data_IF_111792458317
#
_entry.id   IF_111792458317
#
_cell.length_a   1.000
_cell.length_b   1.000
_cell.length_c   1.000
_cell.angle_alpha   90.00
_cell.angle_beta   90.00
_cell.angle_gamma   90.00
#
_symmetry.space_group_name_H-M   'P 1'
#
loop_
_entity.id
_entity.type
_entity.pdbx_description
1 polymer ?
#
# COMPACT_ATOMS: atom_id res chain seq x y z
N UNK A 1 27.31 31.13 4.88
CA UNK A 1 26.32 31.39 4.34
C UNK A 1 26.22 29.76 3.14
N UNK A 2 27.48 30.42 2.12
CA UNK A 2 27.34 29.30 0.98
C UNK A 2 28.12 27.86 1.40
N UNK A 3 28.85 27.41 2.23
CA UNK A 3 29.77 26.54 2.87
C UNK A 3 28.25 25.33 3.51
N UNK A 4 27.32 26.28 4.21
CA UNK A 4 26.61 25.81 4.81
C UNK A 4 25.77 24.98 3.83
N UNK A 5 25.13 25.98 2.94
CA UNK A 5 24.01 25.17 2.13
C UNK A 5 24.73 24.29 1.56
N UNK A 6 25.91 24.15 0.64
CA UNK A 6 26.26 22.94 -0.05
C UNK A 6 26.46 22.08 1.08
N UNK A 7 26.68 21.94 2.11
CA UNK A 7 26.91 20.70 3.00
C UNK A 7 25.47 20.14 3.53
N UNK A 8 24.00 21.15 3.45
CA UNK A 8 23.10 20.69 3.36
C UNK A 8 22.73 19.86 2.47
N UNK A 9 23.15 20.44 1.17
CA UNK A 9 22.99 19.46 -0.19
C UNK A 9 22.90 18.34 -0.34
N UNK A 10 24.95 18.00 0.34
CA UNK A 10 25.63 17.11 0.04
C UNK A 10 24.98 15.87 1.01
N UNK A 11 24.33 16.38 2.19
CA UNK A 11 23.87 15.53 3.52
C UNK A 11 22.27 14.62 3.00
N UNK A 12 21.26 15.93 2.10
CA UNK A 12 20.07 15.85 1.56
C UNK A 12 20.82 14.51 0.33
N UNK A 13 21.64 14.49 -0.50
CA UNK A 13 21.84 13.80 -1.42
C UNK A 13 22.30 12.55 -0.64
N UNK A 14 22.96 12.51 -0.20
CA UNK A 14 23.20 11.16 0.94
C UNK A 14 21.90 10.46 1.25
N UNK A 15 21.07 11.07 2.25
CA UNK A 15 20.22 10.66 2.92
C UNK A 15 19.04 10.27 1.73
N UNK A 16 19.16 10.54 0.53
CA UNK A 16 17.58 10.64 -0.50
C UNK A 16 18.87 8.83 -1.02
N UNK A 17 20.22 8.83 -0.62
CA UNK A 17 20.50 7.46 -1.61
C UNK A 17 20.65 6.06 -0.66
N UNK A 18 20.58 7.11 0.74
CA UNK A 18 20.14 5.45 2.01
C UNK A 18 18.62 5.30 1.99
N UNK A 19 18.11 6.22 1.84
CA UNK A 19 16.55 6.13 1.81
C UNK A 19 16.43 4.92 0.30
N UNK A 20 17.32 4.94 -0.68
CA UNK A 20 16.92 3.92 -1.97
C UNK A 20 17.53 2.68 -1.66
N UNK A 21 18.61 2.73 -0.50
CA UNK A 21 18.92 1.12 -0.18
C UNK A 21 17.91 0.46 0.70
N UNK A 22 17.63 1.88 1.75
CA UNK A 22 16.77 1.05 3.09
C UNK A 22 15.00 0.41 1.94
N UNK A 23 14.67 1.15 0.92
CA UNK A 23 13.87 1.06 0.06
C UNK A 23 13.89 -0.55 -0.53
N UNK A 24 15.14 -0.69 -0.85
CA UNK A 24 15.44 -2.22 -1.27
C UNK A 24 15.39 -3.38 -0.18
N UNK A 25 16.03 -2.94 0.59
CA UNK A 25 15.83 -4.11 1.51
C UNK A 25 14.17 -4.13 2.35
N UNK A 26 13.86 -3.03 2.26
CA UNK A 26 11.78 -3.31 2.41
C UNK A 26 11.51 -3.81 1.44
N UNK A 27 11.40 -3.51 0.06
CA UNK A 27 10.75 -4.86 -0.79
C UNK A 27 11.24 -5.89 -0.52
N UNK A 28 12.45 -6.47 0.20
CA UNK A 28 13.06 -8.01 1.22
C UNK A 28 11.48 -7.76 2.04
N UNK A 29 11.40 -7.23 2.93
CA UNK A 29 10.78 -7.66 4.14
C UNK A 29 8.92 -7.67 3.69
N UNK A 30 8.83 -6.84 2.57
CA UNK A 30 6.86 -6.62 2.38
C UNK A 30 7.14 -7.85 1.81
N UNK A 31 7.87 -8.99 0.78
CA UNK A 31 7.78 -9.92 -0.04
C UNK A 31 7.86 -11.14 0.88
N UNK A 32 8.76 -11.36 2.19
CA UNK A 32 9.35 -12.15 2.57
C UNK A 32 8.46 -12.61 4.09
N UNK A 33 8.21 -11.76 4.84
CA UNK A 33 7.76 -11.57 5.99
C UNK A 33 5.96 -12.23 6.06
N UNK A 34 5.46 -11.97 5.22
CA UNK A 34 4.25 -12.12 5.01
C UNK A 34 4.25 -13.82 5.18
N UNK A 35 4.90 -15.34 4.33
CA UNK A 35 5.26 -15.61 3.88
C UNK A 35 5.84 -16.67 4.64
N UNK A 36 6.46 -15.65 6.22
CA UNK A 36 7.10 -16.12 7.10
C UNK A 36 8.44 -16.82 6.73
N UNK A 37 9.24 -16.81 5.62
CA UNK A 37 10.55 -16.85 5.19
C UNK A 37 11.85 -15.76 5.87
N UNK A 38 12.92 -16.35 5.95
CA UNK A 38 13.76 -15.64 6.30
C UNK A 38 14.60 -14.10 5.56
N UNK A 39 14.70 -13.19 6.43
CA UNK A 39 15.17 -11.73 5.70
C UNK A 39 16.26 -12.04 5.17
N UNK A 40 17.21 -12.75 5.57
CA UNK A 40 18.53 -12.69 5.98
C UNK A 40 19.51 -13.33 4.70
N UNK A 41 18.78 -14.95 4.57
CA UNK A 41 18.88 -16.30 3.51
C UNK A 41 17.74 -17.09 3.15
N UNK A 42 17.99 -17.18 1.69
CA UNK A 42 18.88 -17.00 0.79
C UNK A 42 18.94 -15.41 0.16
N UNK A 43 19.84 -15.34 -0.57
CA UNK A 43 19.57 -13.68 -1.73
C UNK A 43 18.64 -13.84 -2.41
N UNK A 44 18.58 -12.40 -2.82
CA UNK A 44 17.37 -11.94 -4.17
C UNK A 44 17.54 -12.71 -5.52
N UNK A 45 16.30 -13.61 -5.66
CA UNK A 45 16.71 -14.56 -6.65
C UNK A 45 15.17 -14.31 -7.15
N UNK A 46 15.47 -14.15 -9.14
CA UNK A 46 14.19 -13.99 -10.10
C UNK A 46 13.14 -15.05 -9.36
N UNK A 47 11.71 -14.40 -9.72
CA UNK A 47 10.55 -15.30 -8.57
C UNK A 47 10.24 -16.89 -10.19
N UNK A 48 10.65 -16.20 -10.85
CA UNK A 48 10.49 -17.42 -12.35
C UNK A 48 11.33 -18.28 -12.31
N UNK A 49 12.78 -18.02 -12.78
CA UNK A 49 13.71 -18.45 -13.18
C UNK A 49 14.72 -19.01 -11.70
N UNK A 50 14.81 -18.85 -10.91
CA UNK A 50 15.24 -19.07 -9.56
C UNK A 50 16.59 -18.77 -9.64
N UNK A 51 17.32 -18.02 -10.81
CA UNK A 51 18.56 -17.42 -10.92
C UNK A 51 18.82 -16.05 -10.05
N UNK A 52 20.12 -16.65 -9.42
CA UNK A 52 20.28 -15.39 -8.24
C UNK A 52 20.58 -13.77 -8.81
N UNK A 53 20.15 -13.17 -8.53
CA UNK A 53 19.99 -11.64 -9.09
C UNK A 53 21.64 -11.14 -8.60
N UNK A 54 22.40 -10.33 -9.83
CA UNK A 54 24.26 -10.17 -9.44
C UNK A 54 23.65 -8.79 -8.58
N UNK A 55 24.83 -8.60 -7.68
CA UNK A 55 24.90 -7.36 -7.02
C UNK A 55 24.38 -5.84 -7.69
N UNK A 56 25.00 -5.99 -8.79
CA UNK A 56 24.61 -4.57 -9.66
C UNK A 56 23.78 -4.50 -11.02
N UNK A 57 22.72 -5.56 -10.34
CA UNK A 57 21.35 -6.03 -10.56
C UNK A 57 20.55 -5.69 -9.49
N UNK A 58 20.93 -5.56 -8.93
CA UNK A 58 20.11 -5.40 -7.32
C UNK A 58 20.65 -3.48 -7.25
N UNK A 59 20.70 -2.37 -7.60
CA UNK A 59 21.40 -1.13 -7.24
C UNK A 59 19.93 -1.00 -7.43
N UNK A 60 19.19 -0.24 -6.32
CA UNK A 60 17.85 0.48 -5.75
C UNK A 60 17.49 1.61 -7.81
N UNK A 61 16.14 1.17 -7.78
CA UNK A 61 15.68 2.41 -9.45
C UNK A 61 17.07 1.92 -10.47
N UNK A 62 17.73 2.20 -10.41
CA UNK A 62 19.06 2.27 -11.69
C UNK A 62 18.71 0.78 -12.22
N UNK A 63 19.25 -0.54 -11.44
CA UNK A 63 18.68 -1.46 -12.13
C UNK A 63 17.68 -1.94 -13.17
N UNK A 64 16.71 -1.36 -12.45
CA UNK A 64 15.36 -1.47 -13.05
C UNK A 64 15.41 -0.66 -14.23
N UNK A 65 15.62 0.64 -14.76
CA UNK A 65 15.39 1.35 -15.85
C UNK A 65 16.89 0.95 -17.00
N UNK A 66 17.88 0.58 -16.28
CA UNK A 66 19.17 -0.49 -17.16
C UNK A 66 18.40 -1.43 -17.85
N UNK A 67 17.82 -2.56 -17.15
CA UNK A 67 17.12 -3.46 -17.43
C UNK A 67 15.77 -3.40 -18.20
N UNK A 68 15.65 -2.50 -18.45
CA UNK A 68 14.11 -1.49 -18.87
C UNK A 68 13.56 -2.41 -18.10
N UNK A 69 13.00 -2.74 -17.08
CA UNK A 69 12.25 -3.34 -16.27
C UNK A 69 11.84 -5.00 -16.45
N UNK A 70 12.80 -5.77 -16.88
CA UNK A 70 13.06 -7.23 -17.33
C UNK A 70 14.50 -7.77 -16.65
N UNK A 71 13.77 -9.46 -16.06
CA UNK A 71 14.95 -9.61 -15.74
C UNK A 71 16.28 -10.00 -16.85
N UNK A 72 17.45 -10.33 -16.30
CA UNK A 72 18.24 -10.45 -17.06
C UNK A 72 18.12 -11.87 -18.56
N UNK A 73 18.27 -12.66 -17.05
CA UNK A 73 18.33 -14.11 -17.67
C UNK A 73 17.45 -14.53 -18.67
N UNK A 74 15.68 -14.58 -17.63
CA UNK A 74 14.55 -14.80 -18.20
C UNK A 74 13.68 -13.88 -19.38
N UNK A 75 14.24 -12.30 -19.34
CA UNK A 75 13.40 -11.57 -19.91
C UNK A 75 11.82 -11.11 -19.82
N UNK A 76 11.17 -11.74 -18.57
CA UNK A 76 10.23 -11.55 -17.46
C UNK A 76 10.13 -10.27 -16.79
N UNK A 77 8.71 -9.59 -16.93
CA UNK A 77 9.05 -8.26 -16.68
C UNK A 77 8.84 -8.18 -15.03
N UNK A 78 9.55 -6.94 -14.58
CA UNK A 78 9.13 -7.09 -13.01
C UNK A 78 8.40 -5.84 -13.33
N UNK A 79 7.72 -6.11 -11.82
CA UNK A 79 6.57 -5.49 -11.32
C UNK A 79 7.12 -4.14 -10.86
N UNK A 80 6.73 -3.20 -11.02
CA UNK A 80 6.57 -1.70 -10.58
C UNK A 80 6.42 -1.36 -9.48
N UNK A 81 6.20 -2.27 -8.65
CA UNK A 81 6.17 -1.72 -7.26
C UNK A 81 7.69 -1.77 -6.46
N UNK A 82 8.41 -2.65 -6.99
CA UNK A 82 9.98 -2.71 -6.30
C UNK A 82 10.53 -1.55 -6.78
N UNK A 83 10.88 -0.84 -7.79
CA UNK A 83 11.22 0.90 -8.16
C UNK A 83 10.27 1.56 -7.12
N UNK A 84 9.22 0.81 -6.84
CA UNK A 84 8.01 2.41 -6.18
C UNK A 84 8.37 2.56 -4.92
N UNK A 85 8.42 1.01 -4.46
CA UNK A 85 8.71 1.32 -2.83
C UNK A 85 9.98 2.16 -2.15
N UNK A 86 10.94 1.97 -3.32
CA UNK A 86 12.74 2.40 -3.19
C UNK A 86 12.58 3.72 -3.49
N UNK A 87 12.15 4.12 -4.10
CA UNK A 87 11.38 5.74 -4.63
C UNK A 87 10.93 6.42 -3.41
N UNK A 88 9.60 5.69 -2.84
CA UNK A 88 8.59 6.52 -1.93
C UNK A 88 9.23 6.70 -0.64
N UNK A 89 10.43 5.28 -0.23
CA UNK A 89 11.40 5.35 1.00
C UNK A 89 12.21 6.47 0.64
N UNK A 90 12.89 6.70 -0.58
CA UNK A 90 13.93 7.48 -0.55
C UNK A 90 13.20 9.18 -0.73
N UNK A 91 11.90 9.61 -1.18
CA UNK A 91 11.45 10.83 -1.11
C UNK A 91 11.65 10.64 0.47
N UNK A 92 10.49 9.91 1.04
CA UNK A 92 10.10 10.26 2.73
C UNK A 92 11.51 10.58 3.42
N UNK A 93 12.42 9.75 3.75
CA UNK A 93 13.75 9.93 3.86
C UNK A 93 13.80 11.21 3.68
N UNK A 94 14.52 12.19 2.73
CA UNK A 94 15.13 13.26 1.93
C UNK A 94 13.73 14.40 2.51
N UNK A 95 12.31 14.07 2.70
CA UNK A 95 11.51 15.72 3.16
C UNK A 95 11.57 15.59 4.45
N UNK A 96 12.10 14.50 5.11
CA UNK A 96 11.91 14.24 6.62
C UNK A 96 13.31 15.21 7.14
N UNK A 97 14.36 14.77 6.46
CA UNK A 97 15.73 15.59 6.28
C UNK A 97 15.73 16.93 6.57
N UNK A 98 14.92 17.35 4.88
CA UNK A 98 14.93 18.61 4.87
C UNK A 98 13.92 19.43 5.72
N UNK A 99 12.59 19.07 5.95
CA UNK A 99 11.89 19.01 7.46
C UNK A 99 12.73 19.36 8.41
N UNK A 100 13.67 18.60 9.18
CA UNK A 100 13.95 18.87 10.16
C UNK A 100 15.43 19.86 10.43
N UNK A 101 15.65 19.51 9.31
CA UNK A 101 17.44 20.20 9.11
C UNK A 101 17.65 21.55 8.84
N UNK A 102 16.75 21.90 8.12
CA UNK A 102 16.07 23.39 7.12
C UNK A 102 16.30 24.28 8.03
N UNK A 103 15.80 24.21 9.25
CA UNK A 103 16.26 25.73 10.23
C UNK A 103 17.55 25.76 11.02
N UNK A 104 18.30 24.87 11.02
CA UNK A 104 19.58 24.46 11.73
C UNK A 104 20.57 24.73 10.56
N UNK A 105 20.01 24.78 9.15
CA UNK A 105 21.44 25.36 7.98
C UNK A 105 21.03 26.44 7.70
N UNK A 106 20.12 26.99 7.49
CA UNK A 106 19.71 28.46 6.92
C UNK A 106 19.10 29.32 7.19
N UNK A 107 18.76 29.23 8.71
CA UNK A 107 18.59 30.17 9.76
C UNK A 107 19.24 30.25 11.20
N UNK A 108 20.04 29.39 11.16
CA UNK A 108 21.00 29.48 12.15
C UNK A 108 22.37 30.05 12.00
N UNK A 109 22.82 31.43 12.75
CA UNK A 109 24.00 32.10 12.52
C UNK A 109 25.27 31.15 13.08
N UNK A 110 26.12 30.43 12.77
CA UNK A 110 27.17 29.75 13.01
C UNK A 110 28.37 31.02 13.50
N UNK A 111 27.84 31.40 14.96
CA UNK A 111 29.45 32.25 15.34
C UNK A 111 30.04 31.64 16.43
N UNK A 112 30.89 32.25 16.72
CA UNK A 112 31.89 31.09 17.67
C UNK A 112 30.72 31.38 19.42
N UNK A 113 30.26 32.45 19.82
CA UNK A 113 29.71 32.39 20.95
C UNK A 113 27.99 31.46 20.87
N UNK A 114 27.74 31.25 19.67
CA UNK A 114 26.82 30.19 19.39
C UNK A 114 26.53 28.88 19.51
N UNK A 115 28.24 28.40 19.34
CA UNK A 115 28.42 26.79 18.77
C UNK A 115 28.10 25.66 19.57
N UNK A 116 28.04 25.71 20.92
CA UNK A 116 27.27 25.13 22.03
C UNK A 116 25.71 24.97 21.70
N UNK A 117 25.46 25.73 21.73
CA UNK A 117 23.35 25.85 21.60
C UNK A 117 23.30 25.33 19.66
N UNK A 118 24.53 25.62 18.80
CA UNK A 118 24.19 24.82 18.05
C UNK A 118 24.48 23.79 17.79
N UNK A 119 25.05 22.96 18.35
CA UNK A 119 25.20 21.88 18.39
C UNK A 119 24.19 20.69 19.40
N UNK A 120 23.65 21.40 20.20
CA UNK A 120 22.74 20.80 20.52
C UNK A 120 21.14 20.62 20.57
N UNK A 121 21.03 22.17 19.57
CA UNK A 121 20.21 22.43 18.35
C UNK A 121 19.77 20.29 17.38
N UNK A 122 21.55 20.88 16.80
CA UNK A 122 21.24 19.77 15.70
C UNK A 122 21.48 18.48 16.60
N UNK A 123 21.82 18.10 17.50
CA UNK A 123 22.00 16.27 18.35
C UNK A 123 20.63 16.23 18.16
N UNK A 124 19.27 17.16 18.97
CA UNK A 124 18.22 16.90 18.86
C UNK A 124 17.57 16.57 17.50
N UNK A 125 17.58 17.66 16.22
CA UNK A 125 17.11 17.45 15.28
C UNK A 125 17.72 15.92 14.66
N UNK A 126 19.18 15.71 15.00
CA UNK A 126 19.40 14.40 14.68
C UNK A 126 18.89 13.05 15.12
N UNK A 127 19.14 13.10 16.52
CA UNK A 127 17.83 12.62 17.33
C UNK A 127 16.41 12.17 17.17
N UNK A 128 15.78 13.32 16.63
CA UNK A 128 14.36 13.24 15.82
C UNK A 128 14.22 12.36 14.54
N UNK A 129 15.45 12.94 13.46
CA UNK A 129 15.15 12.09 12.47
C UNK A 129 15.41 10.51 12.74
N UNK A 130 16.67 10.46 13.64
CA UNK A 130 16.35 9.00 13.35
C UNK A 130 15.08 8.09 14.19
N UNK A 131 14.40 9.23 15.30
CA UNK A 131 13.24 8.52 15.44
C UNK A 131 12.14 8.15 14.70
N UNK A 132 12.14 9.38 13.80
CA UNK A 132 11.07 9.28 12.43
C UNK A 132 11.56 8.61 11.09
N UNK A 133 12.49 8.72 10.89
CA UNK A 133 13.37 7.91 10.23
C UNK A 133 12.86 6.23 10.06
N UNK A 134 12.95 6.24 11.56
CA UNK A 134 12.13 4.19 11.77
C UNK A 134 11.00 4.13 11.60
N UNK A 135 10.33 5.60 12.64
CA UNK A 135 8.89 4.89 12.07
C UNK A 135 8.03 4.88 10.52
N UNK A 136 8.86 6.07 9.94
CA UNK A 136 8.72 5.70 8.26
C UNK A 136 9.07 4.36 7.81
N UNK A 137 10.43 3.85 8.54
CA UNK A 137 10.49 2.59 8.10
C UNK A 137 9.53 1.44 8.47
N UNK A 138 8.86 1.41 9.51
CA UNK A 138 7.62 0.74 9.78
C UNK A 138 6.71 0.66 9.14
N UNK A 139 5.91 1.78 8.79
CA UNK A 139 4.71 2.11 8.37
C UNK A 139 4.56 1.79 6.61
N UNK A 140 6.05 1.75 5.98
CA UNK A 140 5.88 1.59 4.62
C UNK A 140 5.38 0.24 4.25
N UNK A 141 6.16 -0.81 5.19
CA UNK A 141 6.19 -2.44 5.11
C UNK A 141 5.19 -2.57 5.31
N UNK A 142 4.15 -2.19 6.37
CA UNK A 142 2.57 -2.77 6.84
C UNK A 142 1.75 -2.28 6.03
N UNK A 143 2.00 -1.01 5.40
CA UNK A 143 0.84 -0.32 4.46
C UNK A 143 0.81 -1.61 3.00
N UNK A 144 2.24 -1.78 2.71
CA UNK A 144 2.78 -2.69 1.74
C UNK A 144 1.78 -3.76 1.78
N UNK A 145 2.32 -4.86 2.71
CA UNK A 145 1.94 -5.94 3.04
C UNK A 145 0.53 -5.98 3.23
N UNK A 146 -0.24 -5.22 3.94
CA UNK A 146 -1.55 -4.94 4.59
C UNK A 146 -2.44 -4.35 3.08
N UNK A 147 -2.12 -3.87 1.85
CA UNK A 147 -2.50 -3.45 0.69
C UNK A 147 -2.01 -5.11 -0.03
N UNK A 148 -1.46 -5.89 -0.13
CA UNK A 148 -1.52 -7.45 -0.94
C UNK A 148 -1.69 -8.15 -0.15
N UNK A 149 -1.71 -8.30 1.52
CA UNK A 149 -2.49 -9.64 1.88
C UNK A 149 -3.31 -10.02 2.83
N UNK A 150 -3.44 -8.37 2.90
CA UNK A 150 -4.48 -7.76 4.08
C UNK A 150 -4.31 -8.39 5.87
N UNK A 151 -3.05 -8.65 5.96
CA UNK A 151 -2.85 -8.61 7.19
C UNK A 151 -1.82 -7.76 7.67
N UNK A 152 -1.80 -7.59 8.87
CA UNK A 152 -0.95 -6.56 9.68
C UNK A 152 0.19 -7.62 10.22
N UNK A 153 1.26 -8.16 9.98
CA UNK A 153 2.35 -8.69 11.16
C UNK A 153 2.52 -8.13 12.30
N UNK A 154 2.11 -9.17 13.24
CA UNK A 154 2.21 -8.42 14.87
C UNK A 154 4.09 -8.30 15.02
N UNK A 155 4.74 -9.05 14.43
CA UNK A 155 6.09 -8.51 14.72
C UNK A 155 6.59 -7.07 14.27
N UNK A 156 5.86 -6.65 13.07
CA UNK A 156 6.21 -4.99 12.47
C UNK A 156 5.80 -3.89 13.84
N UNK A 157 3.88 -4.52 14.06
CA UNK A 157 3.44 -3.99 15.70
C UNK A 157 4.07 -3.84 16.36
N UNK A 158 4.45 -4.70 17.27
CA UNK A 158 5.25 -4.82 18.06
C UNK A 158 6.43 -4.13 18.24
N UNK A 159 7.23 -4.01 16.92
CA UNK A 159 8.82 -3.56 16.77
C UNK A 159 8.01 -2.26 16.94
N UNK A 160 6.60 -1.73 16.25
CA UNK A 160 6.51 -0.28 16.10
C UNK A 160 5.78 0.53 17.70
N UNK A 161 5.41 -0.43 18.34
CA UNK A 161 5.12 -0.04 19.58
C UNK A 161 6.04 0.55 20.74
N UNK A 162 6.62 -0.99 20.78
CA UNK A 162 8.32 -0.81 21.70
C UNK A 162 9.09 0.17 20.86
N UNK A 163 9.68 0.74 20.11
CA UNK A 163 9.73 1.71 19.20
C UNK A 163 9.71 3.29 19.78
N UNK A 164 8.30 3.48 19.76
CA UNK A 164 7.43 4.21 20.17
C UNK A 164 7.80 4.91 21.45
N UNK A 165 7.99 3.78 22.65
CA UNK A 165 7.90 3.91 23.85
C UNK A 165 9.65 4.37 23.82
N UNK A 166 10.42 3.60 23.32
CA UNK A 166 12.02 3.47 23.54
C UNK A 166 12.83 4.97 22.90
N UNK A 167 12.19 5.24 21.84
CA UNK A 167 12.50 6.38 21.24
C UNK A 167 11.86 7.77 21.94
N UNK A 168 10.88 8.21 22.14
CA UNK A 168 10.45 8.67 22.79
C UNK A 168 10.66 9.39 24.67
N UNK A 169 10.82 8.46 24.65
CA UNK A 169 11.33 7.93 26.31
C UNK A 169 12.97 8.71 26.14
N UNK A 170 13.95 7.59 25.79
CA UNK A 170 15.20 7.84 26.12
C UNK A 170 16.15 8.66 24.65
N UNK A 171 15.14 8.76 23.87
CA UNK A 171 16.04 9.40 22.47
C UNK A 171 15.82 10.51 22.11
N UNK A 172 14.18 10.58 22.78
CA UNK A 172 13.33 12.21 22.37
C UNK A 172 13.55 12.40 24.21
N UNK A 173 13.88 12.28 25.05
CA UNK A 173 13.44 12.58 26.52
C UNK A 173 12.47 13.39 26.92
N UNK A 174 11.27 12.56 26.07
CA UNK A 174 9.35 13.22 26.60
C UNK A 174 9.73 12.50 27.69
N UNK A 175 8.25 12.76 28.48
CA UNK A 175 8.01 12.23 29.62
C UNK A 175 7.24 10.79 29.22
N UNK A 176 7.33 10.02 30.26
CA UNK A 176 6.63 8.60 29.72
C UNK A 176 4.70 8.66 29.40
N UNK A 177 4.35 9.86 30.05
CA UNK A 177 3.06 9.92 29.85
C UNK A 177 2.47 10.44 28.08
N UNK A 178 3.63 10.57 28.01
CA UNK A 178 3.36 10.98 26.31
C UNK A 178 2.95 10.02 25.42
N UNK A 179 4.00 8.56 25.17
CA UNK A 179 3.80 7.27 24.42
C UNK A 179 2.70 6.68 25.51
N UNK A 180 2.55 6.93 26.42
CA UNK A 180 1.55 5.93 27.07
C UNK A 180 0.19 6.26 27.04
N UNK A 181 -0.27 7.14 26.99
CA UNK A 181 -1.26 7.96 27.01
C UNK A 181 -1.69 7.85 25.37
N UNK A 182 -0.64 7.99 24.25
CA UNK A 182 -0.56 7.95 22.94
C UNK A 182 -1.46 6.52 22.65
N UNK A 183 -1.02 5.68 23.34
CA UNK A 183 -0.99 4.45 22.91
C UNK A 183 -2.15 3.89 23.72
N UNK A 184 -2.52 4.01 24.91
CA UNK A 184 -3.64 3.62 25.06
C UNK A 184 -4.80 4.39 24.73
N UNK A 185 -4.94 5.65 23.93
CA UNK A 185 -5.64 6.43 23.45
C UNK A 185 -6.66 6.24 22.15
N UNK A 186 -5.12 5.65 21.16
CA UNK A 186 -5.31 5.02 20.06
C UNK A 186 -5.39 3.38 20.46
N UNK A 187 -5.26 2.39 20.67
CA UNK A 187 -5.80 1.10 21.17
C UNK A 187 -6.80 1.15 22.06
N UNK A 188 -7.13 1.74 22.71
CA UNK A 188 -8.29 1.68 23.70
C UNK A 188 -9.57 2.42 22.80
N UNK A 189 -9.60 3.32 22.31
CA UNK A 189 -10.79 3.71 21.51
C UNK A 189 -10.56 2.73 20.44
N UNK A 190 -10.24 2.23 19.78
CA UNK A 190 -10.42 1.15 18.56
C UNK A 190 -10.70 -0.21 19.00
N UNK A 191 -10.40 -0.72 19.99
CA UNK A 191 -10.69 -2.22 20.65
C UNK A 191 -12.34 -1.57 21.10
N UNK A 192 -12.77 -0.78 21.66
CA UNK A 192 -13.92 -0.31 21.97
C UNK A 192 -14.69 0.05 20.63
N UNK A 193 -14.52 -0.08 19.74
CA UNK A 193 -15.68 0.23 18.65
C UNK A 193 -15.48 -1.72 18.05
N UNK A 194 -14.48 -2.23 18.57
CA UNK A 194 -14.53 -3.19 17.83
C UNK A 194 -15.36 -4.08 18.57
N UNK A 195 -15.43 -4.34 20.15
CA UNK A 195 -16.27 -4.90 20.65
C UNK A 195 -17.47 -4.21 20.16
N UNK A 196 -18.17 -3.16 20.62
CA UNK A 196 -19.58 -2.65 20.67
C UNK A 196 -19.90 -3.07 18.73
N UNK A 197 -18.59 -3.26 17.77
CA UNK A 197 -19.46 -3.77 16.72
C UNK A 197 -19.54 -4.96 17.07
N UNK A 198 -19.09 -5.98 17.49
CA UNK A 198 -19.00 -7.25 18.14
C UNK A 198 -20.23 -7.69 18.70
N UNK A 199 -20.66 -6.79 19.23
CA UNK A 199 -21.93 -7.09 20.48
C UNK A 199 -23.30 -6.80 19.61
N UNK A 200 -22.80 -5.52 18.76
CA UNK A 200 -24.35 -5.82 17.68
C UNK A 200 -24.89 -6.48 16.99
N UNK A 201 -23.38 -6.90 15.72
CA UNK A 201 -23.74 -7.86 14.87
C UNK A 201 -23.07 -9.18 15.04
N UNK A 202 -22.71 -9.79 16.48
CA UNK A 202 -21.86 -10.89 16.19
C UNK A 202 -21.16 -10.92 15.47
N UNK A 203 -20.22 -10.47 14.69
CA UNK A 203 -19.66 -10.80 13.22
C UNK A 203 -18.05 -9.90 13.79
N UNK A 204 -17.01 -10.11 13.60
CA UNK A 204 -15.83 -9.61 13.71
C UNK A 204 -15.85 -8.00 12.96
N UNK A 205 -15.78 -7.35 12.96
CA UNK A 205 -16.06 -6.15 12.22
C UNK A 205 -14.19 -5.19 12.16
N UNK A 206 -13.64 -4.97 12.94
CA UNK A 206 -12.46 -4.34 12.97
C UNK A 206 -10.80 -5.33 12.85
N UNK A 207 -10.38 -5.36 12.22
CA UNK A 207 -8.66 -6.05 12.28
C UNK A 207 -7.94 -6.15 13.66
N UNK A 208 -7.80 -6.75 14.10
CA UNK A 208 -7.19 -6.85 15.24
C UNK A 208 -6.00 -6.23 15.51
N UNK A 209 -4.97 -6.31 14.09
CA UNK A 209 -3.98 -5.63 13.37
C UNK A 209 -4.18 -4.38 13.44
N UNK A 210 -5.52 -3.55 13.30
CA UNK A 210 -5.49 -1.90 12.93
C UNK A 210 -5.21 -1.36 14.81
N UNK A 211 -6.10 -1.98 15.29
CA UNK A 211 -6.01 -1.86 16.78
C UNK A 211 -4.54 -1.80 17.48
N UNK A 212 -3.77 -2.97 16.90
CA UNK A 212 -2.21 -2.63 17.38
C UNK A 212 -1.91 -1.64 16.50
N UNK A 213 -1.73 -1.34 15.41
CA UNK A 213 -1.17 -0.17 14.23
C UNK A 213 -1.37 0.75 15.08
N UNK A 214 -2.64 1.67 15.45
CA UNK A 214 -2.62 2.78 15.86
C UNK A 214 -2.44 2.81 17.37
N UNK A 215 -2.42 1.47 18.05
CA UNK A 215 -1.51 1.50 19.15
C UNK A 215 -0.26 2.26 19.63
N UNK A 216 0.43 1.75 18.20
CA UNK A 216 1.94 1.50 17.78
C UNK A 216 2.33 3.64 17.48
N UNK A 217 1.45 3.49 16.65
CA UNK A 217 1.05 5.06 15.92
C UNK A 217 0.93 5.87 17.26
N UNK A 218 0.44 5.71 18.02
CA UNK A 218 0.09 6.74 19.57
C UNK A 218 1.11 6.95 19.93
N UNK A 219 1.64 5.43 20.25
CA UNK A 219 3.63 5.48 21.24
C UNK A 219 4.12 6.55 20.17
N UNK A 220 4.30 6.70 19.15
CA UNK A 220 4.95 7.52 18.61
C UNK A 220 4.94 8.86 18.62
N UNK A 221 3.34 8.95 17.87
CA UNK A 221 2.74 10.41 17.51
C UNK A 221 1.88 11.06 19.28
N UNK A 222 1.98 10.47 20.15
CA UNK A 222 0.67 11.03 21.18
C UNK A 222 -0.45 11.02 20.44
N UNK A 223 -1.22 11.79 21.34
CA UNK A 223 -3.09 11.84 21.67
C UNK A 223 -3.21 12.96 19.90
N UNK A 224 -2.61 13.80 19.84
CA UNK A 224 -3.22 14.69 19.35
C UNK A 224 -2.87 13.62 17.50
N UNK A 225 -1.71 13.18 17.46
CA UNK A 225 -1.42 12.38 16.21
C UNK A 225 -2.55 11.02 15.98
N UNK A 226 -2.76 10.31 16.94
CA UNK A 226 -3.69 9.42 17.17
C UNK A 226 -5.03 10.01 16.15
N UNK A 227 -5.82 10.89 17.28
CA UNK A 227 -7.09 11.97 16.53
C UNK A 227 -6.83 11.91 15.46
N UNK A 228 -5.62 12.40 14.69
CA UNK A 228 -5.28 12.83 13.11
C UNK A 228 -5.54 12.05 12.28
N UNK A 229 -4.83 10.90 12.78
CA UNK A 229 -4.50 9.49 12.14
C UNK A 229 -6.12 8.99 12.02
N UNK A 230 -7.24 8.99 12.66
CA UNK A 230 -8.29 7.81 12.46
C UNK A 230 -9.23 8.83 11.42
N UNK A 231 -8.96 10.23 11.66
CA UNK A 231 -10.32 10.88 10.94
C UNK A 231 -9.63 11.17 9.27
N UNK A 232 -8.05 11.51 9.47
CA UNK A 232 -7.69 11.18 7.59
C UNK A 232 -7.90 10.15 7.48
N UNK A 233 -7.46 8.91 8.04
CA UNK A 233 -7.45 7.80 7.98
C UNK A 233 -8.36 7.42 7.16
N UNK A 234 -9.76 7.85 7.80
CA UNK A 234 -11.54 7.40 7.48
C UNK A 234 -11.42 7.96 6.40
N UNK A 235 -11.20 9.35 6.15
CA UNK A 235 -11.07 10.02 4.87
C UNK A 235 -10.64 9.75 3.46
N UNK A 236 -9.16 8.83 3.93
CA UNK A 236 -8.53 8.33 2.98
C UNK A 236 -9.69 7.25 2.49
N UNK A 237 -9.51 6.01 3.18
CA UNK A 237 -10.45 5.09 3.07
C UNK A 237 -11.74 5.00 2.49
N UNK A 238 -12.71 6.04 3.00
CA UNK A 238 -13.77 6.69 2.11
C UNK A 238 -13.15 7.14 0.52
N UNK A 239 -12.43 7.57 0.39
CA UNK A 239 -11.96 8.15 -1.07
C UNK A 239 -11.39 7.28 -1.80
N UNK A 240 -10.84 6.58 -1.31
CA UNK A 240 -10.05 5.10 -1.77
C UNK A 240 -11.82 4.31 -2.09
N UNK A 241 -12.31 3.92 -1.17
CA UNK A 241 -13.90 3.29 -1.68
C UNK A 241 -14.58 3.84 -2.96
N UNK A 242 -15.04 5.14 -2.97
CA UNK A 242 -15.65 6.04 -3.51
C UNK A 242 -14.61 5.33 -5.47
N UNK A 243 -13.40 5.51 -5.56
CA UNK A 243 -12.94 5.66 -6.52
C UNK A 243 -12.72 4.23 -7.00
N UNK A 244 -12.40 2.93 -5.96
CA UNK A 244 -12.69 1.89 -6.69
C UNK A 244 -13.74 1.10 -7.03
N UNK A 245 -15.23 1.64 -6.63
CA UNK A 245 -16.26 1.91 -6.80
C UNK A 245 -16.90 2.48 -8.34
N UNK A 246 -16.42 3.71 -8.05
CA UNK A 246 -16.73 4.40 -9.90
C UNK A 246 -15.80 3.90 -10.49
N UNK A 247 -14.13 3.26 -10.25
CA UNK A 247 -13.60 2.29 -11.65
C UNK A 247 -13.99 1.15 -11.81
N UNK A 248 -14.82 0.48 -10.69
CA UNK A 248 -15.49 -0.68 -11.87
C UNK A 248 -16.90 -0.31 -12.41
N UNK A 249 -17.46 0.26 -11.63
CA UNK A 249 -18.71 1.13 -12.39
C UNK A 249 -18.40 1.28 -13.68
N UNK A 250 -17.71 2.36 -13.99
CA UNK A 250 -16.68 2.10 -15.35
C UNK A 250 -16.61 1.57 -16.02
N UNK A 251 -15.71 0.54 -15.83
CA UNK A 251 -15.19 -0.84 -16.14
C UNK A 251 -16.35 -1.67 -16.70
N UNK A 252 -17.37 -1.90 -15.98
CA UNK A 252 -18.73 -2.79 -16.32
C UNK A 252 -19.22 -2.15 -17.24
N UNK A 253 -19.20 -0.62 -17.49
CA UNK A 253 -20.42 0.42 -18.46
C UNK A 253 -19.43 -0.20 -19.59
N UNK A 254 -17.86 0.00 -19.46
CA UNK A 254 -17.15 -0.32 -21.04
C UNK A 254 -17.16 -1.39 -20.97
N UNK A 255 -17.19 -2.65 -20.57
CA UNK A 255 -17.58 -4.03 -21.06
C UNK A 255 -19.17 -4.07 -22.10
N UNK A 256 -20.23 -3.80 -21.14
CA UNK A 256 -21.29 -3.67 -21.84
C UNK A 256 -21.54 -3.32 -23.10
N UNK A 257 -20.73 -2.07 -23.32
CA UNK A 257 -20.93 -1.16 -24.72
C UNK A 257 -19.94 -2.12 -25.62
N UNK A 258 -18.97 -2.50 -25.56
CA UNK A 258 -18.08 -3.46 -26.17
C UNK A 258 -18.74 -4.68 -26.70
N UNK A 259 -19.50 -4.98 -25.87
CA UNK A 259 -20.19 -6.18 -26.02
C UNK A 259 -21.72 -5.94 -27.27
N UNK A 260 -22.38 -5.08 -27.03
CA UNK A 260 -23.27 -4.20 -27.49
C UNK A 260 -22.87 -3.73 -29.16
N UNK A 261 -21.73 -3.79 -28.81
CA UNK A 261 -20.90 -2.94 -30.42
C UNK A 261 -20.41 -4.15 -31.28
N UNK A 262 -19.99 -5.63 -30.52
CA UNK A 262 -19.96 -6.37 -31.38
C UNK A 262 -21.01 -7.48 -31.48
N UNK A 263 -21.74 -7.45 -30.95
CA UNK A 263 -23.26 -8.16 -31.62
C UNK A 263 -24.03 -6.86 -32.80
N UNK A 264 -24.07 -5.87 -32.54
CA UNK A 264 -24.14 -5.21 -33.78
C UNK A 264 -23.38 -5.40 -34.88
N UNK A 265 -22.68 -5.50 -34.98
CA UNK A 265 -21.40 -5.61 -36.39
C UNK A 265 -21.22 -7.64 -35.90
N UNK A 266 -22.36 -8.59 -35.68
CA UNK A 266 -22.39 -9.69 -36.07
C UNK A 266 -23.84 -9.75 -36.91
N UNK A 267 -24.43 -8.83 -36.32
CA UNK A 267 -25.87 -8.84 -36.78
C UNK A 267 -26.23 -8.21 -38.36
N UNK A 268 -24.53 -7.47 -38.00
CA UNK A 268 -24.75 -6.93 -39.38
C UNK A 268 -23.98 -7.75 -40.79
N UNK A 269 -23.53 -8.98 -40.40
CA UNK A 269 -22.51 -9.72 -41.16
C UNK A 269 -23.37 -10.71 -41.31
N UNK A 270 -24.54 -11.17 -40.66
CA UNK A 270 -25.21 -12.07 -40.92
C UNK A 270 -26.60 -12.07 -41.94
N UNK A 271 -26.76 -10.48 -41.59
CA UNK A 271 -27.82 -9.57 -42.63
C UNK A 271 -27.27 -9.95 -44.25
N UNK A 272 -25.88 -10.11 -44.72
CA UNK A 272 -25.47 -10.03 -45.72
C UNK A 272 -25.69 -11.48 -46.26
N UNK A 273 -26.06 -12.61 -45.43
CA UNK A 273 -26.11 -13.82 -46.77
C UNK A 273 -27.49 -14.15 -47.20
N UNK A 274 -27.14 -14.30 -48.42
CA UNK A 274 -28.96 -14.20 -49.58
C UNK A 274 -29.19 -15.36 -49.31
N UNK A 275 -30.50 -14.94 -48.91
CA UNK A 275 -31.34 -16.26 -48.96
C UNK A 275 -31.08 -16.82 -50.44
N UNK A 276 -30.80 -18.61 -50.28
CA UNK A 276 -30.92 -19.78 -51.93
C UNK A 276 -29.90 -20.31 -51.21
N UNK A 277 -30.70 -21.56 -50.26
CA UNK A 277 -30.68 -22.78 -50.72
C UNK A 277 -30.99 -23.60 -49.31
N UNK A 278 -32.16 -24.06 -49.25
CA UNK A 278 -32.90 -25.21 -48.21
C UNK A 278 -31.56 -26.05 -48.25
N UNK A 279 -31.02 -26.74 -46.82
CA UNK A 279 -30.69 -28.26 -46.95
C UNK A 279 -29.13 -28.33 -46.54
N UNK A 280 -28.36 -27.85 -45.82
CA UNK A 280 -27.13 -27.70 -45.07
C UNK A 280 -26.94 -27.29 -43.66
N UNK A 281 -27.98 -26.97 -43.10
CA UNK A 281 -27.22 -26.15 -41.70
C UNK A 281 -27.95 -26.73 -40.49
N UNK A 282 -27.20 -28.19 -40.11
CA UNK A 282 -26.75 -28.64 -39.25
C UNK A 282 -25.45 -28.71 -38.49
N UNK A 283 -24.36 -28.66 -40.03
CA UNK A 283 -22.87 -28.89 -39.36
C UNK A 283 -22.50 -27.81 -38.95
N UNK A 284 -22.56 -26.24 -38.88
CA UNK A 284 -22.14 -25.09 -38.27
C UNK A 284 -22.31 -25.21 -37.02
N UNK A 285 -23.20 -25.69 -36.40
CA UNK A 285 -23.77 -25.25 -35.37
C UNK A 285 -22.65 -26.07 -34.13
N UNK A 286 -22.09 -27.16 -34.63
CA UNK A 286 -20.68 -27.82 -34.03
C UNK A 286 -19.11 -27.11 -34.02
N UNK A 287 -19.20 -26.53 -35.27
CA UNK A 287 -17.77 -25.52 -35.12
C UNK A 287 -17.42 -24.20 -33.76
N UNK A 288 -18.82 -23.88 -33.71
CA UNK A 288 -18.68 -22.71 -32.94
C UNK A 288 -18.47 -23.60 -31.40
N UNK A 289 -18.74 -24.49 -30.80
CA UNK A 289 -18.75 -24.93 -29.81
C UNK A 289 -17.35 -25.39 -29.34
N UNK A 290 -16.21 -25.62 -30.75
CA UNK A 290 -15.17 -25.97 -30.62
C UNK A 290 -14.23 -25.00 -30.19
N UNK A 291 -14.62 -23.81 -30.22
CA UNK A 291 -13.54 -22.54 -30.38
C UNK A 291 -14.12 -21.88 -28.91
N UNK A 292 -14.83 -22.01 -28.14
CA UNK A 292 -15.23 -22.15 -26.88
C UNK A 292 -14.37 -22.85 -25.75
N UNK A 293 -14.19 -24.15 -26.38
CA UNK A 293 -13.34 -25.07 -25.55
C UNK A 293 -12.23 -25.04 -25.01
N UNK A 294 -11.02 -24.34 -25.86
CA UNK A 294 -9.73 -23.98 -25.90
C UNK A 294 -9.32 -22.61 -24.82
N UNK A 295 -10.12 -22.48 -23.79
CA UNK A 295 -10.19 -21.53 -22.73
C UNK A 295 -9.64 -22.77 -21.55
N UNK A 296 -10.12 -23.61 -21.48
CA UNK A 296 -10.04 -24.78 -19.72
C UNK A 296 -9.04 -25.60 -20.49
N UNK A 297 -8.24 -25.51 -20.11
CA UNK A 297 -7.02 -26.93 -20.11
C UNK A 297 -7.71 -26.85 -18.64
N UNK A 298 -7.83 -28.37 -18.42
CA UNK A 298 -7.65 -29.40 -17.12
C UNK A 298 -8.67 -30.56 -17.90
N UNK A 299 -7.38 -32.10 -17.75
CA UNK A 299 -7.92 -33.05 -18.58
C UNK A 299 -8.96 -33.51 -17.67
N UNK A 300 -9.83 -34.15 -18.33
CA UNK A 300 -10.99 -35.95 -18.08
C UNK A 300 -11.82 -35.86 -19.23
N UNK A 301 -11.52 -36.98 -20.14
CA UNK A 301 -12.64 -37.23 -21.02
C UNK A 301 -13.48 -38.17 -20.38
N UNK A 302 -14.81 -37.75 -20.46
CA UNK A 302 -16.04 -38.91 -20.87
C UNK A 302 -17.29 -37.93 -20.29
N UNK A 303 -18.49 -38.27 -21.19
CA UNK A 303 -19.58 -38.05 -21.35
C UNK A 303 -20.37 -36.86 -21.56
N UNK A 304 -20.72 -36.67 -22.73
CA UNK A 304 -21.54 -35.49 -22.94
C UNK A 304 -22.96 -36.31 -23.68
N UNK A 305 -23.83 -36.14 -22.88
CA UNK A 305 -25.33 -36.55 -23.39
C UNK A 305 -26.24 -35.49 -22.80
N UNK A 306 -27.00 -34.52 -23.28
CA UNK A 306 -27.92 -34.00 -23.16
C UNK A 306 -28.56 -33.29 -21.41
N UNK A 307 -27.97 -32.10 -22.32
CA UNK A 307 -28.65 -31.07 -20.83
C UNK A 307 -29.29 -30.06 -21.23
N UNK A 308 -30.18 -29.63 -20.57
CA UNK A 308 -31.57 -28.33 -21.20
C UNK A 308 -30.97 -27.40 -21.03
N UNK A 309 -31.23 -26.36 -21.80
CA UNK A 309 -31.25 -25.26 -22.20
C UNK A 309 -31.61 -24.05 -20.81
N UNK A 310 -32.16 -24.71 -19.88
CA UNK A 310 -32.69 -23.72 -18.74
C UNK A 310 -31.40 -24.00 -17.73
N UNK A 311 -31.15 -25.57 -17.59
CA UNK A 311 -29.87 -25.45 -16.38
C UNK A 311 -28.90 -25.13 -17.00
N UNK A 312 -28.22 -24.62 -17.92
CA UNK A 312 -27.66 -23.49 -18.69
C UNK A 312 -27.78 -21.96 -18.02
N UNK A 313 -28.99 -21.28 -17.98
CA UNK A 313 -29.36 -20.24 -18.12
C UNK A 313 -29.20 -20.09 -16.25
N UNK A 314 -30.28 -21.10 -15.56
CA UNK A 314 -29.93 -21.03 -13.75
C UNK A 314 -28.51 -21.11 -13.22
N UNK A 315 -27.54 -22.02 -14.22
CA UNK A 315 -26.12 -22.00 -13.54
C UNK A 315 -25.20 -20.49 -13.77
N UNK A 316 -25.55 -19.95 -14.97
CA UNK A 316 -25.17 -18.58 -15.43
C UNK A 316 -25.68 -17.15 -14.40
N UNK A 317 -27.00 -17.67 -13.88
CA UNK A 317 -27.60 -16.73 -12.56
C UNK A 317 -27.04 -17.00 -11.78
N UNK A 318 -26.63 -18.73 -11.27
CA UNK A 318 -25.82 -19.03 -10.39
C UNK A 318 -24.34 -18.02 -9.64
N UNK A 319 -23.71 -18.24 -11.19
CA UNK A 319 -22.70 -17.73 -11.28
C UNK A 319 -22.07 -16.50 -11.46
N UNK A 320 -23.53 -15.72 -11.85
CA UNK A 320 -22.84 -14.13 -11.83
C UNK A 320 -23.56 -13.62 -10.82
N UNK A 321 -24.17 -14.33 -9.65
CA UNK A 321 -24.65 -13.77 -8.27
C UNK A 321 -23.35 -14.38 -7.62
N UNK A 322 -22.89 -15.16 -8.00
CA UNK A 322 -21.47 -15.85 -7.09
C UNK A 322 -19.92 -14.91 -7.37
N UNK A 323 -19.96 -14.06 -8.68
CA UNK A 323 -19.54 -13.13 -9.03
C UNK A 323 -19.81 -11.99 -7.71
N UNK A 324 -21.17 -11.27 -8.13
CA UNK A 324 -21.05 -10.53 -7.14
C UNK A 324 -21.24 -10.60 -5.81
N UNK A 325 -21.53 -12.00 -5.25
CA UNK A 325 -21.34 -11.90 -3.83
C UNK A 325 -19.62 -11.79 -3.65
N UNK A 326 -18.36 -12.45 -4.43
CA UNK A 326 -16.94 -12.00 -4.15
C UNK A 326 -17.17 -11.08 -4.30
N UNK A 327 -17.68 -9.60 -5.21
CA UNK A 327 -17.36 -8.27 -5.56
C UNK A 327 -17.62 -7.68 -4.45
N UNK A 328 -18.85 -7.86 -3.53
CA UNK A 328 -19.23 -7.24 -2.42
C UNK A 328 -18.72 -7.25 -1.24
N UNK A 329 -17.51 -8.42 -1.03
CA UNK A 329 -16.74 -9.16 -0.01
C UNK A 329 -15.46 -8.60 0.01
N UNK A 330 -15.01 -7.89 -0.44
CA UNK A 330 -13.85 -6.99 -0.99
C UNK A 330 -13.48 -6.00 0.37
N UNK A 331 -12.95 -7.03 1.62
CA UNK A 331 -12.58 -6.48 2.71
C UNK A 331 -11.16 -5.13 2.43
N UNK A 332 -11.67 -4.09 2.43
CA UNK A 332 -10.59 -2.83 2.05
C UNK A 332 -9.52 -2.68 3.19
N UNK A 333 -8.08 -2.84 2.76
CA UNK A 333 -6.81 -2.74 3.99
C UNK A 333 -7.21 -1.58 4.15
N UNK A 334 -7.38 -1.51 5.93
CA UNK A 334 -7.62 -0.31 6.46
C UNK A 334 -5.85 0.48 6.99
N UNK A 335 -5.17 -0.34 7.08
CA UNK A 335 -3.71 -0.38 7.57
C UNK A 335 -2.97 0.73 6.67
N UNK A 336 -2.95 0.57 5.32
CA UNK A 336 -2.34 1.86 4.26
C UNK A 336 -2.95 3.24 4.80
N UNK A 337 -4.06 3.15 5.02
CA UNK A 337 -4.54 4.99 5.12
C UNK A 337 -4.40 5.01 6.05
N UNK A 338 -4.23 4.34 7.53
CA UNK A 338 -4.05 4.97 8.93
C UNK A 338 -2.67 5.59 9.11
N UNK A 339 -1.76 4.28 7.94
CA UNK A 339 -0.12 4.43 7.88
C UNK A 339 0.20 5.92 6.95
N UNK A 340 -0.79 5.66 5.85
CA UNK A 340 -0.87 7.60 5.42
C UNK A 340 -0.85 8.74 5.92
N UNK A 341 -1.91 8.37 6.72
CA UNK A 341 -2.35 9.59 7.79
C UNK A 341 -1.49 9.83 8.73
N UNK A 342 -0.54 8.72 9.29
CA UNK A 342 -0.02 9.24 10.36
C UNK A 342 1.74 9.65 9.50
N UNK A 343 2.10 9.53 8.39
CA UNK A 343 2.94 10.03 7.40
C UNK A 343 2.68 11.39 7.65
N UNK A 344 1.56 11.64 6.99
CA UNK A 344 1.11 13.31 6.47
C UNK A 344 0.88 13.63 7.94
N UNK A 345 0.58 13.32 9.25
CA UNK A 345 0.74 13.89 10.51
C UNK A 345 2.09 14.47 10.93
N UNK A 346 3.19 13.59 11.07
CA UNK A 346 4.08 13.57 11.23
C UNK A 346 5.02 14.68 10.27
N UNK A 347 4.53 14.98 8.79
CA UNK A 347 5.46 16.36 8.25
C UNK A 347 4.41 17.55 8.31
N UNK A 348 2.74 17.38 8.74
CA UNK A 348 1.69 18.81 8.85
C UNK A 348 1.16 19.24 10.46
N UNK A 349 1.56 18.22 10.84
CA UNK A 349 0.56 17.74 11.94
C UNK A 349 -0.08 19.35 13.11
N UNK A 350 1.09 19.74 12.96
CA UNK A 350 1.17 21.10 14.21
C UNK A 350 0.04 21.65 12.77
N UNK A 351 0.48 22.51 11.70
CA UNK A 351 -0.32 22.92 10.90
C UNK A 351 -1.68 22.83 10.82
N UNK A 352 -1.90 21.34 10.39
CA UNK A 352 -2.91 20.98 10.54
C UNK A 352 -3.94 21.12 11.30
N UNK A 353 -3.34 20.77 12.72
CA UNK A 353 -3.79 21.13 13.77
C UNK A 353 -4.39 22.35 14.28
N UNK A 354 -3.57 23.13 13.52
CA UNK A 354 -3.49 24.98 14.20
C UNK A 354 -5.07 25.62 12.92
N UNK A 355 -4.86 24.98 11.94
CA UNK A 355 -5.92 24.87 10.90
C UNK A 355 -7.80 24.74 11.82
N UNK A 356 -7.51 23.44 12.11
CA UNK A 356 -8.93 22.85 12.40
C UNK A 356 -8.81 23.26 14.27
N UNK A 357 -8.28 23.75 14.87
CA UNK A 357 -8.53 24.93 15.97
C UNK A 357 -8.80 26.01 15.37
N UNK A 358 -8.84 26.92 14.98
CA UNK A 358 -8.80 28.08 14.07
C UNK A 358 -10.25 28.35 13.41
N UNK A 359 -10.44 26.88 12.90
CA UNK A 359 -11.48 26.74 11.87
C UNK A 359 -13.02 26.88 13.22
N UNK A 360 -12.77 25.56 14.21
CA UNK A 360 -13.64 25.70 15.10
C UNK A 360 -13.98 27.08 15.99
N UNK A 361 -12.49 27.92 16.58
CA UNK A 361 -12.69 29.02 17.07
C UNK A 361 -13.66 30.34 16.32
N UNK A 362 -13.60 30.38 14.51
CA UNK A 362 -14.57 31.13 13.91
C UNK A 362 -15.90 30.44 13.57
N UNK A 363 -16.02 28.62 13.94
CA UNK A 363 -17.67 28.46 13.54
C UNK A 363 -17.92 28.78 15.26
#
# INVERSE_FOLDING_TARGET
>A
MLFTNNLFYFFSFFVFILGLVIGSFLNVVIYRLPEGKSLLFPASSCPDCKTKIKFYDNIPIVSYFLLRGKCRSCGKKISLIYPAVEFLTAVLFYLLFVKIFYKAFFYFDITPYNLSLFKNYLTYDFLLFISYSFFIFILIPISFIDFFHRIIPDSLNIMLIIAGFLFNIFLLHKSFLFPFIGFITGGLFFYLIAVFYDFIRKKEGLGGGDIKLIAGIGAFLGIKGVIFTIFAGSFFGLSGFILDGLYLYIKDRTKIISNQSNKEKLIQNDGNYNVDNHSDNINNANSLAHNLSSISNNDNSDNISNTNPKINLENLELNLNKADENFISSKIPFGPFLSMAAILYLFYGTYLINIYINFIKKA
#
